data_IF_998988357968
#
_entry.id   IF_998988357968
#
_cell.length_a   1.000
_cell.length_b   1.000
_cell.length_c   1.000
_cell.angle_alpha   90.00
_cell.angle_beta   90.00
_cell.angle_gamma   90.00
#
_symmetry.space_group_name_H-M   'P 1'
#
loop_
_entity.id
_entity.type
_entity.pdbx_description
1 polymer ?
#
# COMPACT_ATOMS: atom_id res chain seq x y z
N UNK A 1 -3.23 36.53 26.73
CA UNK A 1 -3.02 35.88 27.99
C UNK A 1 -2.41 34.91 27.91
N UNK A 2 -1.22 34.88 28.63
CA UNK A 2 -0.45 33.39 28.57
C UNK A 2 -0.97 32.44 29.43
N UNK A 3 -1.31 31.33 28.74
CA UNK A 3 -1.33 30.02 29.81
C UNK A 3 -0.53 29.57 31.22
N UNK A 4 -0.49 29.29 32.10
CA UNK A 4 -0.09 28.75 33.24
C UNK A 4 -0.01 27.39 32.78
N UNK A 5 1.36 27.17 33.20
CA UNK A 5 2.05 25.68 32.09
C UNK A 5 2.45 24.76 33.43
N UNK A 6 2.07 25.10 35.00
CA UNK A 6 2.12 24.22 35.98
C UNK A 6 1.52 22.95 35.85
N UNK A 7 2.42 22.44 36.07
CA UNK A 7 1.03 20.79 35.64
C UNK A 7 0.59 20.79 37.07
N UNK A 8 -1.04 20.32 36.77
CA UNK A 8 -1.81 19.98 38.01
C UNK A 8 -1.42 18.65 38.73
N UNK A 9 -1.10 18.42 40.30
CA UNK A 9 -0.91 17.03 40.55
C UNK A 9 -1.53 15.79 40.60
N UNK A 10 -2.79 16.07 39.47
CA UNK A 10 -3.55 15.01 39.18
C UNK A 10 -3.76 14.25 37.45
N UNK A 11 -3.31 15.44 36.98
CA UNK A 11 -3.54 15.22 35.58
C UNK A 11 -1.98 16.10 35.25
N UNK A 12 -1.16 15.55 34.82
CA UNK A 12 0.43 15.93 34.28
C UNK A 12 0.39 16.51 32.85
N UNK A 13 -0.60 15.57 31.94
CA UNK A 13 -0.56 16.08 30.79
C UNK A 13 -1.44 16.83 30.16
N UNK A 14 -2.42 17.66 31.02
CA UNK A 14 -2.89 19.20 31.11
C UNK A 14 -2.20 20.00 30.71
N UNK A 15 -0.87 20.22 31.22
CA UNK A 15 0.23 21.42 31.08
C UNK A 15 0.96 21.16 29.89
N UNK A 16 0.98 19.87 29.33
CA UNK A 16 1.21 19.55 27.71
C UNK A 16 0.63 19.99 26.71
N UNK A 17 1.27 20.99 26.06
CA UNK A 17 0.72 21.62 24.72
C UNK A 17 1.06 20.84 23.79
N UNK A 18 -0.01 19.74 22.61
CA UNK A 18 0.27 18.81 21.33
C UNK A 18 1.26 19.72 20.44
N UNK A 19 2.31 19.29 20.23
CA UNK A 19 2.44 19.99 19.02
C UNK A 19 1.67 19.97 17.71
N UNK A 20 1.29 21.13 16.99
CA UNK A 20 0.77 20.91 15.86
C UNK A 20 1.38 20.25 15.13
N UNK A 21 1.03 18.93 14.22
CA UNK A 21 1.85 18.91 13.08
C UNK A 21 1.04 18.19 11.48
N UNK A 22 1.84 19.08 10.62
CA UNK A 22 0.99 19.15 9.28
C UNK A 22 1.59 17.72 8.70
N UNK A 23 0.26 17.31 8.17
CA UNK A 23 0.62 15.95 7.46
C UNK A 23 1.42 16.07 6.61
N UNK A 24 2.01 15.44 6.40
CA UNK A 24 3.22 14.94 4.75
C UNK A 24 2.16 14.70 3.68
N UNK A 25 2.50 15.11 3.11
CA UNK A 25 1.71 15.76 1.34
C UNK A 25 2.85 15.05 0.63
N UNK A 26 3.37 14.03 0.79
CA UNK A 26 4.23 12.40 -0.03
C UNK A 26 3.47 11.82 -1.22
N UNK A 27 2.40 12.39 -1.57
CA UNK A 27 1.43 11.59 -2.18
C UNK A 27 2.08 11.72 -3.65
N UNK A 28 2.30 10.22 -4.29
CA UNK A 28 2.42 10.16 -5.65
C UNK A 28 1.65 10.97 -6.27
N UNK A 29 2.04 12.42 -7.07
CA UNK A 29 1.09 13.37 -8.04
C UNK A 29 0.91 12.10 -9.52
N UNK A 30 -0.34 12.23 -10.13
CA UNK A 30 -0.72 11.30 -11.22
C UNK A 30 0.03 11.65 -12.56
N UNK A 31 1.19 12.51 -12.49
CA UNK A 31 2.06 13.06 -13.11
C UNK A 31 2.97 12.51 -13.53
N UNK A 32 3.77 12.16 -12.30
CA UNK A 32 4.69 11.05 -11.65
C UNK A 32 4.77 9.57 -11.78
N UNK A 33 3.35 9.13 -12.04
CA UNK A 33 3.42 7.98 -12.65
C UNK A 33 3.83 7.15 -13.90
N UNK A 34 4.26 7.58 -14.69
CA UNK A 34 5.18 7.49 -15.64
C UNK A 34 6.97 7.35 -15.35
N UNK A 35 7.22 8.02 -14.96
CA UNK A 35 8.46 8.13 -13.96
C UNK A 35 8.63 7.12 -12.77
N UNK A 36 7.11 6.80 -11.99
CA UNK A 36 7.41 6.19 -11.20
C UNK A 36 7.20 4.38 -11.83
N UNK A 37 6.28 4.03 -12.86
CA UNK A 37 6.54 2.87 -13.99
C UNK A 37 7.93 2.26 -14.43
N UNK A 38 8.82 3.42 -15.27
CA UNK A 38 10.26 3.33 -15.54
C UNK A 38 11.05 2.70 -14.44
N UNK A 39 10.68 3.03 -13.55
CA UNK A 39 11.24 2.82 -12.23
C UNK A 39 10.94 1.67 -11.41
N UNK A 40 9.60 1.21 -11.35
CA UNK A 40 8.88 -0.14 -11.10
C UNK A 40 9.97 -1.20 -11.81
N UNK A 41 9.78 -0.53 -13.42
CA UNK A 41 10.44 -2.15 -14.58
C UNK A 41 11.31 -2.12 -14.62
N UNK A 42 12.48 -1.36 -13.49
CA UNK A 42 14.08 -1.75 -13.18
C UNK A 42 14.08 -2.86 -12.02
N UNK A 43 13.15 -3.16 -11.30
CA UNK A 43 13.37 -3.90 -10.33
C UNK A 43 13.47 -5.21 -10.89
N UNK A 44 15.05 -5.70 -10.52
CA UNK A 44 14.93 -6.72 -10.93
C UNK A 44 14.45 -8.34 -10.29
N UNK A 45 14.30 -7.98 -8.90
CA UNK A 45 13.45 -8.65 -8.06
C UNK A 45 11.78 -9.12 -8.39
N UNK A 46 11.47 -10.41 -9.19
CA UNK A 46 9.93 -10.07 -9.17
C UNK A 46 9.27 -10.36 -7.94
N UNK A 47 9.31 -11.15 -7.49
CA UNK A 47 8.87 -10.86 -5.69
C UNK A 47 8.48 -9.22 -5.33
N UNK A 48 9.69 -8.76 -5.27
CA UNK A 48 9.52 -6.85 -5.14
C UNK A 48 8.88 -6.04 -6.06
N UNK A 49 8.92 -6.42 -7.18
CA UNK A 49 7.99 -6.10 -8.59
C UNK A 49 6.80 -6.26 -8.32
N UNK A 50 6.38 -7.07 -8.12
CA UNK A 50 4.98 -8.07 -8.07
C UNK A 50 4.19 -6.79 -5.95
N UNK A 51 4.89 -6.99 -5.84
CA UNK A 51 4.79 -6.28 -4.30
C UNK A 51 4.46 -4.70 -4.44
N UNK A 52 5.69 -3.84 -5.28
CA UNK A 52 4.75 -2.32 -5.16
C UNK A 52 3.53 -2.42 -6.23
N UNK A 53 3.39 -3.27 -7.02
CA UNK A 53 2.66 -3.08 -7.86
C UNK A 53 0.72 -3.63 -7.11
N UNK A 54 0.98 -4.93 -6.17
CA UNK A 54 0.07 -5.37 -4.89
C UNK A 54 -0.45 -4.22 -4.22
N UNK A 55 0.83 -3.50 -3.89
CA UNK A 55 0.28 -2.30 -2.89
C UNK A 55 -0.53 -1.16 -3.42
N UNK A 56 0.05 -0.85 -5.34
CA UNK A 56 -0.72 0.28 -5.44
C UNK A 56 -2.36 -0.06 -6.46
N UNK A 57 -2.63 -1.02 -6.37
CA UNK A 57 -3.68 -1.40 -6.98
C UNK A 57 -4.75 -2.03 -6.01
N UNK A 58 -3.99 -2.62 -4.67
CA UNK A 58 -4.88 -2.43 -3.45
C UNK A 58 -5.21 -1.42 -2.39
N UNK A 59 -4.54 -1.01 -3.03
CA UNK A 59 -4.29 0.25 -1.47
C UNK A 59 -3.90 -0.49 0.08
N UNK A 60 -3.25 -1.56 -0.15
CA UNK A 60 -2.45 -2.28 1.37
C UNK A 60 -1.04 -1.45 1.90
N UNK A 61 -1.86 -1.61 2.80
CA UNK A 61 -0.43 -0.68 3.92
C UNK A 61 0.65 -1.73 3.57
N UNK A 62 1.68 -0.83 3.41
CA UNK A 62 3.05 -1.92 3.21
C UNK A 62 3.17 -2.95 4.33
N UNK A 63 3.07 -2.56 5.57
CA UNK A 63 3.06 -3.77 6.51
C UNK A 63 2.00 -4.83 6.54
N UNK A 64 0.85 -4.46 6.04
CA UNK A 64 -0.14 -5.55 5.72
C UNK A 64 0.36 -6.23 5.09
N UNK A 65 0.37 -5.71 3.66
CA UNK A 65 0.54 -6.69 2.55
C UNK A 65 2.07 -7.37 2.58
N UNK A 66 2.96 -7.28 3.60
CA UNK A 66 4.17 -7.81 3.82
C UNK A 66 4.27 -9.01 4.19
N UNK A 67 2.43 -8.90 5.68
CA UNK A 67 2.33 -10.30 6.34
C UNK A 67 1.70 -11.16 5.95
N UNK A 68 1.11 -10.99 4.76
CA UNK A 68 0.15 -11.30 3.96
C UNK A 68 0.64 -13.14 3.65
N UNK A 69 0.37 -14.30 3.60
CA UNK A 69 0.51 -15.55 3.69
C UNK A 69 -0.48 -16.08 2.60
N UNK A 70 0.11 -17.53 2.25
CA UNK A 70 -0.80 -18.07 0.60
C UNK A 70 -2.14 -18.35 1.19
N UNK A 71 -2.21 -18.68 2.59
CA UNK A 71 -3.54 -19.25 2.75
C UNK A 71 -4.85 -17.84 3.23
N UNK A 72 -3.95 -16.69 2.94
CA UNK A 72 -4.88 -15.26 2.89
C UNK A 72 -5.69 -15.15 1.14
N UNK A 73 -5.32 -16.03 0.49
CA UNK A 73 -5.26 -15.75 -0.87
C UNK A 73 -6.14 -17.15 -1.21
N UNK A 74 -7.22 -16.65 -1.91
CA UNK A 74 -7.98 -17.42 -2.29
C UNK A 74 -8.16 -17.74 -3.65
N UNK A 75 -7.41 -18.52 -4.81
CA UNK A 75 -6.94 -18.36 -6.35
C UNK A 75 -8.38 -18.97 -6.83
N UNK A 76 -9.10 -19.07 -6.18
CA UNK A 76 -10.24 -19.65 -6.73
C UNK A 76 -11.43 -18.83 -7.38
N UNK A 77 -11.41 -18.25 -6.22
CA UNK A 77 -12.48 -17.07 -5.87
C UNK A 77 -11.90 -15.70 -6.80
N UNK A 78 -10.72 -16.18 -6.78
CA UNK A 78 -10.33 -14.81 -6.95
C UNK A 78 -10.01 -13.44 -6.32
N UNK A 79 -9.80 -13.96 -4.57
CA UNK A 79 -10.00 -12.98 -3.88
C UNK A 79 -8.74 -13.30 -3.14
N UNK A 80 -8.27 -11.58 -2.13
CA UNK A 80 -7.71 -12.08 -1.10
C UNK A 80 -7.83 -11.35 0.16
N UNK A 81 -7.75 -11.39 1.33
CA UNK A 81 -8.04 -11.44 2.68
C UNK A 81 -6.51 -10.61 3.25
N UNK A 82 -7.43 -8.99 3.52
CA UNK A 82 -6.13 -8.00 4.40
C UNK A 82 -5.98 -8.31 5.84
N UNK A 83 -5.77 -9.00 6.66
CA UNK A 83 -6.09 -9.59 8.00
C UNK A 83 -6.01 -8.52 8.95
N UNK A 84 -6.64 -8.20 10.18
CA UNK A 84 -6.23 -7.24 11.05
C UNK A 84 -5.73 -5.67 10.70
N UNK A 85 -6.58 -5.47 9.56
CA UNK A 85 -6.98 -4.28 9.15
C UNK A 85 -7.20 -3.34 10.08
N UNK A 86 -6.69 -1.57 9.83
CA UNK A 86 -7.03 -0.96 11.01
C UNK A 86 -8.32 -0.69 11.43
N UNK A 87 -8.64 -1.41 12.52
CA UNK A 87 -10.26 -1.20 12.92
C UNK A 87 -10.53 -2.89 13.74
N UNK A 88 -9.30 -3.71 13.28
CA UNK A 88 -9.80 -4.95 13.60
C UNK A 88 -10.34 -6.08 13.21
N UNK A 89 -10.66 -5.62 11.46
CA UNK A 89 -12.03 -6.26 11.22
C UNK A 89 -10.95 -6.74 9.88
N UNK A 90 -11.03 -8.32 9.16
CA UNK A 90 -10.86 -8.82 8.04
C UNK A 90 -11.08 -7.74 6.57
N UNK A 91 -10.31 -7.70 5.40
CA UNK A 91 -11.18 -6.97 4.39
C UNK A 91 -10.60 -8.06 3.54
N UNK A 92 -11.71 -8.80 2.74
CA UNK A 92 -11.52 -9.53 1.06
C UNK A 92 -11.76 -8.31 0.44
N UNK A 93 -10.54 -8.37 -0.90
CA UNK A 93 -10.97 -7.71 -1.85
C UNK A 93 -10.35 -8.79 -2.89
N UNK A 94 -10.94 -8.27 -4.27
CA UNK A 94 -10.62 -9.32 -5.41
C UNK A 94 -9.33 -9.08 -5.91
N UNK A 95 -8.68 -10.30 -6.54
CA UNK A 95 -7.55 -10.19 -7.25
C UNK A 95 -7.87 -9.49 -8.76
N UNK A 96 -6.93 -8.64 -9.90
CA UNK A 96 -7.41 -8.05 -10.69
C UNK A 96 -6.59 -9.11 -11.45
N UNK A 97 -6.61 -8.89 -13.04
CA UNK A 97 -5.97 -9.68 -13.63
C UNK A 97 -4.40 -9.24 -13.50
N UNK A 98 -4.56 -8.06 -13.34
CA UNK A 98 -2.92 -7.63 -13.00
C UNK A 98 -2.01 -7.76 -12.00
N UNK A 99 -3.04 -7.80 -11.31
CA UNK A 99 -1.65 -8.48 -9.70
C UNK A 99 -2.02 -9.83 -10.05
N UNK A 100 -2.79 -10.51 -10.66
CA UNK A 100 -2.57 -12.43 -11.32
C UNK A 100 -1.11 -12.17 -12.30
N UNK A 101 -1.44 -11.32 -13.75
CA UNK A 101 -0.36 -11.60 -14.32
C UNK A 101 1.48 -11.33 -14.28
N UNK A 102 1.56 -10.42 -12.86
CA UNK A 102 3.09 -10.80 -12.48
C UNK A 102 3.75 -11.53 -11.92
N UNK A 103 2.95 -13.04 -12.18
CA UNK A 103 3.34 -14.94 -12.02
C UNK A 103 3.82 -14.63 -13.25
N UNK A 104 3.22 -14.85 -14.46
CA UNK A 104 3.57 -14.91 -15.74
C UNK A 104 4.35 -14.15 -16.53
N UNK A 105 5.76 -14.59 -16.14
CA UNK A 105 6.59 -13.01 -16.71
C UNK A 105 6.93 -13.83 -18.55
N UNK A 106 6.94 -12.85 -19.27
CA UNK A 106 6.98 -12.59 -20.88
C UNK A 106 6.04 -14.03 -21.73
N UNK A 107 5.13 -13.31 -21.42
CA UNK A 107 4.12 -14.17 -23.02
C UNK A 107 4.13 -13.01 -24.15
N UNK A 108 4.94 -12.90 -25.31
CA UNK A 108 4.46 -13.03 -25.95
C UNK A 108 4.61 -11.61 -26.54
N UNK A 109 5.65 -10.66 -27.28
CA UNK A 109 5.28 -9.91 -27.96
C UNK A 109 4.48 -10.52 -29.40
N UNK A 110 3.73 -10.71 -29.88
CA UNK A 110 2.98 -10.59 -30.99
C UNK A 110 1.70 -9.33 -31.40
N UNK A 111 2.14 -8.77 -31.83
CA UNK A 111 1.72 -7.27 -32.73
C UNK A 111 2.34 -7.25 -34.44
N UNK A 112 1.99 -8.66 -34.59
CA UNK A 112 1.97 -8.16 -36.46
C UNK A 112 0.89 -7.86 -36.72
N UNK A 113 0.59 -6.39 -37.83
CA UNK A 113 1.05 -7.06 -38.87
C UNK A 113 -0.57 -7.06 -40.00
N UNK A 114 -1.29 -6.23 -40.25
CA UNK A 114 -2.55 -6.64 -41.36
C UNK A 114 -3.50 -7.03 -40.92
N UNK A 115 -5.22 -6.47 -40.81
CA UNK A 115 -5.74 -6.18 -41.59
C UNK A 115 -6.34 -4.85 -41.77
#
# INVERSE_FOLDING_TARGET
>A
MKRDISPPARLPTLAVEISKYEPSQVALDFRDYPAWREAWRKIASPVERGYHLFCLLSGARPGEAARMIVNDVDLEKRMFKITKAKGGKDINLPISPQIAYHRDGEGSGEGSGGH
#
